data_IF_522970674319
#
_entry.id   IF_522970674319
#
_cell.length_a   1.000
_cell.length_b   1.000
_cell.length_c   1.000
_cell.angle_alpha   90.00
_cell.angle_beta   90.00
_cell.angle_gamma   90.00
#
_symmetry.space_group_name_H-M   'P 1'
#
loop_
_entity.id
_entity.type
_entity.pdbx_description
1 polymer ?
#
# COMPACT_ATOMS: atom_id res chain seq x y z
N UNK A 1 13.77 5.86 -4.98
CA UNK A 1 12.44 5.63 -3.68
C UNK A 1 12.70 5.98 -2.42
N UNK A 2 13.69 5.24 -1.49
CA UNK A 2 14.21 6.43 -0.23
C UNK A 2 14.14 7.70 0.13
N UNK A 3 14.73 8.29 -1.01
CA UNK A 3 14.68 9.39 -0.94
C UNK A 3 13.30 10.37 -1.01
N UNK A 4 12.72 9.64 -1.80
CA UNK A 4 11.04 10.07 -2.45
C UNK A 4 10.26 9.55 -0.67
N UNK A 5 10.35 8.46 -0.47
CA UNK A 5 9.58 8.46 1.13
C UNK A 5 10.47 9.37 2.40
N UNK A 6 11.58 9.59 2.19
CA UNK A 6 11.87 10.83 3.04
C UNK A 6 11.44 12.45 3.03
N UNK A 7 11.06 12.29 1.18
CA UNK A 7 10.85 13.87 1.57
C UNK A 7 9.33 13.84 1.71
N UNK A 8 8.62 12.49 1.60
CA UNK A 8 6.99 12.68 1.92
C UNK A 8 6.80 12.86 3.26
N UNK A 9 7.47 12.20 4.04
CA UNK A 9 7.82 12.24 5.84
C UNK A 9 8.39 13.57 5.94
N UNK A 10 8.89 14.66 5.30
CA UNK A 10 9.23 15.60 5.87
C UNK A 10 8.22 16.60 5.45
N UNK A 11 7.96 16.33 4.52
CA UNK A 11 6.60 17.11 4.04
C UNK A 11 5.40 17.39 5.14
N UNK A 12 5.00 15.96 5.61
CA UNK A 12 4.17 16.06 6.58
C UNK A 12 4.90 16.36 7.75
N UNK A 13 5.96 16.36 8.16
CA UNK A 13 6.54 17.09 9.51
C UNK A 13 6.15 18.37 9.14
N UNK A 14 6.65 19.38 8.24
CA UNK A 14 6.43 20.71 7.85
C UNK A 14 4.85 21.27 8.38
N UNK A 15 4.43 20.27 7.70
CA UNK A 15 2.79 20.56 7.62
C UNK A 15 2.33 20.70 8.64
N UNK A 16 2.58 19.85 9.44
CA UNK A 16 2.22 19.41 11.28
C UNK A 16 2.74 20.98 12.30
N UNK A 17 4.38 21.07 11.54
CA UNK A 17 4.31 22.01 12.46
C UNK A 17 4.20 23.37 11.83
N UNK A 18 3.84 23.71 10.74
CA UNK A 18 2.98 24.77 10.00
C UNK A 18 4.45 25.73 9.75
N UNK A 19 5.71 25.00 9.39
CA UNK A 19 6.74 25.67 9.43
C UNK A 19 6.95 26.41 7.90
N UNK A 20 6.88 26.97 7.30
CA UNK A 20 6.64 27.17 5.81
C UNK A 20 8.12 27.54 5.47
N UNK A 21 9.03 28.10 6.72
CA UNK A 21 10.70 27.92 5.95
C UNK A 21 11.01 26.48 5.82
N UNK A 22 10.78 25.97 6.81
CA UNK A 22 11.26 24.39 6.72
C UNK A 22 10.55 23.77 5.25
N UNK A 23 9.59 24.01 4.96
CA UNK A 23 9.05 23.59 3.56
C UNK A 23 9.53 24.54 2.38
N UNK A 24 9.89 25.29 2.35
CA UNK A 24 10.45 25.93 1.28
C UNK A 24 12.05 25.63 1.40
N UNK A 25 12.90 25.28 1.95
CA UNK A 25 14.03 24.73 1.92
C UNK A 25 13.60 23.02 1.47
N UNK A 26 13.09 22.27 1.89
CA UNK A 26 12.74 21.07 1.07
C UNK A 26 12.36 21.23 -0.08
N UNK A 27 11.68 22.36 -0.37
CA UNK A 27 11.11 22.30 -1.91
C UNK A 27 12.06 22.89 -2.71
N UNK A 28 12.82 23.96 -2.60
CA UNK A 28 13.69 24.44 -3.03
C UNK A 28 15.30 22.98 -3.17
N UNK A 29 15.66 22.40 -2.17
CA UNK A 29 16.72 21.04 -2.14
C UNK A 29 16.29 19.77 -3.45
N UNK A 30 15.26 19.74 -3.15
CA UNK A 30 14.32 18.68 -3.85
C UNK A 30 14.17 19.19 -5.23
N UNK A 31 13.73 20.18 -5.73
CA UNK A 31 14.06 20.67 -6.97
C UNK A 31 15.03 20.35 -7.38
N UNK A 32 16.08 21.45 -6.94
CA UNK A 32 17.60 21.49 -7.33
C UNK A 32 18.26 20.15 -7.60
N UNK A 33 17.75 19.34 -6.21
CA UNK A 33 18.41 17.64 -6.07
C UNK A 33 17.93 16.86 -7.41
N UNK A 34 16.98 16.64 -7.85
CA UNK A 34 16.20 16.06 -8.65
C UNK A 34 16.23 16.55 -10.22
N UNK A 35 16.48 17.71 -10.51
CA UNK A 35 16.72 18.27 -11.84
C UNK A 35 18.78 17.68 -12.23
N UNK A 36 19.47 17.93 -11.10
CA UNK A 36 20.85 17.67 -11.32
C UNK A 36 21.04 16.10 -11.24
N UNK A 37 20.11 15.14 -10.87
CA UNK A 37 20.06 13.49 -10.83
C UNK A 37 19.80 13.22 -12.23
N UNK A 38 18.45 13.68 -12.68
CA UNK A 38 18.13 13.45 -13.67
C UNK A 38 18.50 13.94 -15.31
N UNK A 39 19.35 14.77 -15.27
CA UNK A 39 19.88 15.87 -16.10
C UNK A 39 21.43 15.65 -16.43
N UNK A 40 21.89 15.00 -15.29
CA UNK A 40 23.39 14.90 -15.02
C UNK A 40 24.19 13.15 -14.87
N UNK A 41 23.69 12.88 -13.35
CA UNK A 41 23.81 11.66 -12.86
C UNK A 41 23.21 10.87 -13.62
N UNK A 42 22.32 10.39 -14.24
CA UNK A 42 21.21 9.65 -14.80
C UNK A 42 22.15 8.92 -15.92
N UNK A 43 22.53 10.59 -16.86
CA UNK A 43 22.88 10.12 -18.35
C UNK A 43 24.17 9.51 -18.61
N UNK A 44 25.13 10.17 -17.39
CA UNK A 44 26.32 9.38 -17.19
C UNK A 44 26.55 7.82 -16.54
N UNK A 45 25.30 7.37 -15.93
CA UNK A 45 25.46 5.88 -15.40
C UNK A 45 24.77 5.23 -16.64
N UNK A 46 23.68 5.59 -17.09
CA UNK A 46 22.79 4.52 -17.78
C UNK A 46 23.21 4.65 -19.47
N UNK A 47 24.20 6.15 -19.76
CA UNK A 47 24.36 6.60 -21.40
C UNK A 47 23.09 6.60 -22.62
N UNK A 48 21.90 6.56 -22.40
CA UNK A 48 20.84 7.09 -22.25
C UNK A 48 20.52 8.65 -22.29
N UNK A 49 20.12 9.10 -23.16
CA UNK A 49 19.38 10.22 -22.92
C UNK A 49 18.25 9.90 -22.82
N UNK A 50 17.33 11.59 -21.94
CA UNK A 50 16.53 11.37 -21.47
C UNK A 50 15.31 10.93 -21.86
N UNK A 51 15.07 11.81 -23.31
CA UNK A 51 14.02 11.95 -23.87
C UNK A 51 13.39 9.98 -24.51
N UNK A 52 14.70 9.17 -24.44
CA UNK A 52 14.26 8.08 -25.25
C UNK A 52 13.97 7.13 -24.08
N UNK A 53 13.42 7.58 -22.65
CA UNK A 53 12.81 6.85 -21.47
C UNK A 53 11.56 6.99 -21.14
N UNK A 54 10.48 7.08 -21.81
CA UNK A 54 9.23 7.27 -21.74
C UNK A 54 8.79 6.98 -19.81
N UNK A 55 8.94 6.17 -19.71
CA UNK A 55 9.26 5.98 -18.01
C UNK A 55 9.30 6.89 -17.36
N UNK A 56 10.92 7.68 -17.41
CA UNK A 56 11.09 8.81 -16.91
C UNK A 56 10.87 9.86 -17.42
N UNK A 57 10.36 10.20 -17.73
CA UNK A 57 9.56 11.74 -18.88
C UNK A 57 8.41 11.57 -17.83
N UNK A 58 7.63 10.48 -17.89
CA UNK A 58 6.26 10.48 -17.47
C UNK A 58 6.74 10.58 -15.60
N UNK A 59 7.21 9.84 -15.32
CA UNK A 59 7.80 10.30 -13.74
C UNK A 59 8.15 11.35 -13.53
N UNK A 60 9.11 12.15 -14.97
CA UNK A 60 9.27 13.31 -14.06
C UNK A 60 8.64 14.54 -14.68
N UNK A 61 7.17 14.49 -15.38
CA UNK A 61 5.78 15.01 -15.16
C UNK A 61 4.84 15.39 -14.10
N UNK A 62 4.93 13.81 -13.33
CA UNK A 62 4.48 14.14 -12.10
C UNK A 62 5.61 14.52 -10.88
N UNK A 63 6.49 14.77 -11.17
CA UNK A 63 7.29 15.45 -10.08
C UNK A 63 7.28 16.90 -10.69
N UNK A 64 6.50 17.55 -12.09
CA UNK A 64 6.77 18.81 -11.93
C UNK A 64 5.31 19.42 -11.07
N UNK A 65 4.31 18.55 -11.69
CA UNK A 65 3.22 18.27 -11.05
C UNK A 65 3.07 18.58 -9.09
N UNK A 66 4.05 17.79 -8.66
CA UNK A 66 4.10 17.89 -7.40
C UNK A 66 4.61 19.20 -7.02
N UNK A 67 6.11 19.42 -7.90
CA UNK A 67 6.31 21.35 -7.14
C UNK A 67 5.41 22.23 -7.53
N UNK A 68 4.72 21.72 -8.79
CA UNK A 68 3.87 23.06 -8.99
C UNK A 68 2.77 23.09 -7.30
N UNK A 69 2.20 22.01 -7.32
CA UNK A 69 1.38 22.32 -6.08
C UNK A 69 1.74 22.10 -4.75
N UNK A 70 2.97 21.94 -4.76
CA UNK A 70 3.57 22.07 -3.56
C UNK A 70 4.38 24.21 -3.35
N UNK A 71 4.37 24.62 -4.48
CA UNK A 71 4.27 26.11 -4.51
C UNK A 71 3.17 26.73 -4.24
N UNK A 72 2.25 26.15 -4.60
CA UNK A 72 1.13 26.74 -4.73
C UNK A 72 0.25 26.34 -3.39
N UNK A 73 1.13 25.64 -2.98
CA UNK A 73 0.16 25.61 -1.28
C UNK A 73 1.52 26.57 -0.35
N UNK A 74 3.12 26.69 -0.51
CA UNK A 74 3.90 27.81 -0.06
C UNK A 74 3.03 29.39 -0.56
N UNK A 75 2.62 29.71 -1.30
CA UNK A 75 1.80 30.90 -1.26
C UNK A 75 0.89 31.46 -0.39
N UNK A 76 -0.11 30.20 -0.80
CA UNK A 76 -1.06 30.30 0.38
C UNK A 76 -0.91 30.45 1.45
N UNK A 77 0.36 29.66 2.07
CA UNK A 77 0.12 29.11 3.38
C UNK A 77 -0.84 28.16 4.14
N UNK A 78 -0.34 27.77 5.48
CA UNK A 78 -1.30 26.81 6.18
C UNK A 78 -2.07 27.09 7.02
N UNK A 79 -3.65 26.42 6.65
CA UNK A 79 -4.44 27.29 7.90
C UNK A 79 -4.32 27.19 9.06
N UNK A 80 -4.92 28.17 10.27
CA UNK A 80 -5.09 27.61 11.55
C UNK A 80 -5.54 25.82 11.82
N UNK A 81 -6.26 25.23 11.41
CA UNK A 81 -6.59 24.02 12.37
C UNK A 81 -6.35 23.01 10.57
N UNK A 82 -5.15 22.52 11.05
CA UNK A 82 -4.75 21.63 9.96
C UNK A 82 -4.93 19.78 10.94
N UNK A 83 -5.65 19.72 11.84
CA UNK A 83 -5.92 17.96 12.27
C UNK A 83 -7.18 17.22 11.54
N UNK A 84 -8.13 18.22 11.13
CA UNK A 84 -9.14 17.40 10.61
C UNK A 84 -8.27 16.27 9.26
N UNK A 85 -9.09 15.65 9.11
CA UNK A 85 -8.90 14.21 7.85
C UNK A 85 -9.58 14.96 6.98
N UNK A 86 -8.88 14.92 5.51
CA UNK A 86 -10.05 15.49 4.03
C UNK A 86 -11.34 14.61 3.77
N UNK A 87 -10.31 13.10 3.72
CA UNK A 87 -10.68 12.16 3.53
C UNK A 87 -12.51 11.80 4.39
N UNK A 88 -12.86 12.19 5.40
CA UNK A 88 -14.06 11.55 6.07
C UNK A 88 -14.53 13.22 6.42
N UNK A 89 -14.42 13.92 5.71
CA UNK A 89 -15.12 15.38 5.52
C UNK A 89 -16.74 15.03 4.88
N UNK A 90 -16.74 14.53 4.08
CA UNK A 90 -17.93 13.83 3.13
C UNK A 90 -18.40 12.72 3.66
N UNK A 91 -19.84 12.12 3.27
CA UNK A 91 -20.16 11.13 3.78
C UNK A 91 -20.83 10.26 2.28
N UNK A 92 -20.41 10.88 0.84
CA UNK A 92 -20.42 10.62 -0.11
C UNK A 92 -20.26 9.31 -0.38
N UNK A 93 -20.28 8.31 -1.99
CA UNK A 93 -19.94 6.73 -1.79
C UNK A 93 -18.56 6.97 -2.83
N UNK A 94 -18.05 8.11 -2.94
CA UNK A 94 -16.07 8.59 -4.04
C UNK A 94 -15.66 8.38 -2.77
N UNK A 95 -16.52 9.40 -1.43
CA UNK A 95 -15.29 9.57 -0.19
C UNK A 95 -15.41 8.62 0.91
N UNK A 96 -15.69 7.31 0.48
CA UNK A 96 -16.06 6.33 1.21
C UNK A 96 -15.11 5.25 0.81
N UNK A 97 -15.17 5.43 -0.52
CA UNK A 97 -14.56 4.40 -1.59
C UNK A 97 -12.76 4.73 -1.31
N UNK A 98 -12.60 5.97 -1.71
CA UNK A 98 -11.26 6.64 -0.99
C UNK A 98 -10.41 6.49 0.13
N UNK A 99 -11.55 6.37 1.13
CA UNK A 99 -11.56 6.47 2.73
C UNK A 99 -10.86 4.49 2.72
N UNK A 100 -11.83 3.56 1.90
CA UNK A 100 -11.66 2.26 1.92
C UNK A 100 -9.75 1.69 1.46
N UNK A 101 -9.97 2.68 -0.17
CA UNK A 101 -8.34 2.18 -0.48
C UNK A 101 -7.31 3.09 0.21
N UNK A 102 -7.39 4.34 0.91
CA UNK A 102 -6.47 4.41 2.04
C UNK A 102 -6.52 3.65 3.12
N UNK A 103 -6.97 2.89 3.91
CA UNK A 103 -6.78 1.61 4.71
C UNK A 103 -6.68 0.43 4.23
N UNK A 104 -6.44 0.37 3.13
CA UNK A 104 -6.08 -0.69 2.52
C UNK A 104 -4.37 -0.92 2.30
N UNK A 105 -4.17 0.52 1.52
CA UNK A 105 -2.77 0.43 2.02
C UNK A 105 -1.86 -0.29 3.02
N UNK A 106 -0.91 -0.48 3.09
CA UNK A 106 -0.05 -1.69 4.57
C UNK A 106 0.47 -0.15 4.72
N UNK A 107 0.87 -0.45 6.04
CA UNK A 107 1.52 1.19 6.52
C UNK A 107 1.67 2.74 6.45
N UNK A 108 0.47 2.93 5.45
CA UNK A 108 0.20 4.28 5.37
C UNK A 108 -0.13 4.63 6.10
N UNK A 109 -1.32 4.59 6.93
CA UNK A 109 -3.15 4.62 8.35
C UNK A 109 -1.47 4.85 9.25
N UNK A 110 -0.64 4.17 9.33
CA UNK A 110 -0.21 3.77 10.49
C UNK A 110 1.16 5.09 10.83
N UNK A 111 1.77 4.80 9.61
CA UNK A 111 3.05 5.99 10.03
C UNK A 111 1.86 7.20 9.89
N UNK A 112 0.84 7.86 9.27
CA UNK A 112 0.33 8.70 9.37
C UNK A 112 0.25 9.56 11.15
N UNK A 113 -0.49 8.15 11.21
CA UNK A 113 -1.05 8.42 13.03
C UNK A 113 0.36 8.74 14.30
N UNK A 114 1.48 7.54 13.64
CA UNK A 114 2.52 8.17 14.56
C UNK A 114 2.95 9.36 14.26
N UNK A 115 3.67 9.90 12.85
CA UNK A 115 3.90 11.09 12.71
C UNK A 115 2.47 11.90 13.05
N UNK A 116 2.04 11.85 13.35
CA UNK A 116 0.64 13.39 13.60
C UNK A 116 0.86 13.12 15.33
N UNK A 117 1.46 11.82 15.83
CA UNK A 117 0.98 11.94 17.40
C UNK A 117 2.51 12.29 17.47
N UNK A 118 3.74 12.15 16.72
CA UNK A 118 5.09 12.72 17.29
C UNK A 118 5.00 14.22 17.82
N UNK A 119 4.73 14.78 16.20
CA UNK A 119 4.84 15.87 15.71
C UNK A 119 3.74 17.38 16.33
N UNK A 120 2.89 16.45 16.86
CA UNK A 120 1.38 17.30 17.64
C UNK A 120 1.20 17.62 18.97
N UNK A 121 1.51 18.42 19.66
CA UNK A 121 1.78 18.82 20.68
C UNK A 121 0.50 18.29 21.36
N UNK A 122 0.44 17.44 22.46
CA UNK A 122 -0.02 16.46 22.82
C UNK A 122 0.41 15.35 24.34
N UNK A 123 -0.65 15.55 25.00
CA UNK A 123 -0.41 15.16 26.44
C UNK A 123 -0.48 13.56 26.47
N UNK A 124 -1.47 12.74 25.41
CA UNK A 124 -1.52 11.80 25.63
C UNK A 124 -0.78 10.75 25.08
N UNK A 125 -0.92 9.55 25.80
CA UNK A 125 0.58 8.64 24.89
C UNK A 125 -0.34 7.77 23.88
N UNK A 126 0.73 7.79 22.87
CA UNK A 126 0.18 7.00 21.86
C UNK A 126 -0.42 5.62 22.06
N UNK A 127 -0.46 4.82 22.96
CA UNK A 127 -1.59 3.75 22.96
C UNK A 127 -3.37 4.58 22.75
N UNK A 128 -3.30 5.67 23.78
CA UNK A 128 -4.51 6.53 23.87
C UNK A 128 -4.97 6.98 22.38
N UNK A 129 -4.01 7.91 22.07
CA UNK A 129 -4.00 8.48 21.10
C UNK A 129 -4.47 7.30 19.72
N UNK A 130 -3.65 6.23 19.42
CA UNK A 130 -4.34 5.22 18.27
C UNK A 130 -5.68 4.74 18.69
N UNK A 131 -5.93 4.55 19.93
CA UNK A 131 -7.47 4.46 20.58
C UNK A 131 -8.72 5.43 19.70
N UNK A 132 -8.08 6.59 20.04
CA UNK A 132 -9.14 7.92 19.43
C UNK A 132 -9.00 7.74 18.29
N UNK A 133 -8.01 7.45 17.32
CA UNK A 133 -8.12 7.56 15.83
C UNK A 133 -8.79 6.38 15.05
N UNK A 134 -8.40 4.99 15.96
CA UNK A 134 -9.62 3.62 15.75
C UNK A 134 -11.29 4.38 15.92
N UNK A 135 -11.53 4.97 17.01
CA UNK A 135 -12.91 5.17 17.50
C UNK A 135 -13.53 6.68 16.41
N UNK A 136 -12.56 7.27 16.02
CA UNK A 136 -12.50 8.52 14.84
C UNK A 136 -13.30 7.66 13.37
N UNK A 137 -12.08 6.86 13.03
CA UNK A 137 -12.84 5.67 11.90
C UNK A 137 -13.99 4.75 11.93
N UNK A 138 -14.14 4.12 13.24
CA UNK A 138 -15.29 3.36 13.36
C UNK A 138 -16.62 4.20 13.26
N UNK A 139 -16.58 5.67 13.85
CA UNK A 139 -17.61 6.85 13.65
C UNK A 139 -17.33 7.33 12.43
N UNK A 140 -16.49 7.04 11.54
CA UNK A 140 -17.02 7.54 10.07
C UNK A 140 -17.51 6.69 9.83
N UNK A 141 -17.32 5.34 9.51
CA UNK A 141 -17.64 4.16 8.84
C UNK A 141 -19.32 4.02 9.34
N UNK A 142 -19.72 4.43 10.87
CA UNK A 142 -21.24 4.03 11.20
C UNK A 142 -21.75 5.33 10.32
N UNK A 143 -21.10 6.71 10.40
CA UNK A 143 -22.25 7.66 9.70
C UNK A 143 -22.09 7.50 8.32
N UNK A 144 -21.39 7.00 7.25
CA UNK A 144 -21.47 6.51 6.10
C UNK A 144 -22.76 5.13 5.89
N UNK A 145 -22.87 4.35 6.69
CA UNK A 145 -23.56 3.49 7.01
C UNK A 145 -24.99 4.14 7.47
N UNK A 146 -25.29 4.75 8.11
CA UNK A 146 -26.15 5.77 9.01
C UNK A 146 -27.27 6.15 7.43
N UNK A 147 -25.96 7.23 6.82
CA UNK A 147 -26.33 8.11 5.73
C UNK A 147 -27.26 7.17 4.70
N UNK A 148 -26.73 6.36 4.25
CA UNK A 148 -26.73 5.12 3.04
C UNK A 148 -28.26 4.16 3.87
N UNK A 149 -28.58 3.90 4.70
CA UNK A 149 -29.50 3.62 5.55
C UNK A 149 -30.87 4.71 5.49
N UNK A 150 -30.43 5.81 5.92
CA UNK A 150 -31.66 6.58 5.30
C UNK A 150 -32.08 7.06 3.96
N UNK A 151 -31.26 7.25 3.07
CA UNK A 151 -31.81 6.96 1.73
C UNK A 151 -32.31 5.87 1.22
N UNK A 152 -31.93 4.83 1.82
CA UNK A 152 -32.86 3.32 1.80
C UNK A 152 -33.95 3.06 2.50
N UNK A 153 -34.04 3.79 3.31
CA UNK A 153 -35.00 3.08 4.66
C UNK A 153 -36.35 4.09 4.06
N UNK A 154 -36.13 5.36 4.10
CA UNK A 154 -37.01 6.61 3.71
C UNK A 154 -37.21 5.91 2.25
N UNK A 155 -37.20 5.25 1.42
CA UNK A 155 -37.48 4.57 0.29
C UNK A 155 -38.19 3.92 0.40
N UNK A 156 -38.48 2.85 1.62
CA UNK A 156 -38.87 1.50 1.69
C UNK A 156 -40.09 1.52 3.35
N UNK A 157 -40.47 2.57 3.21
CA UNK A 157 -41.34 2.65 4.29
C UNK A 157 -41.13 2.88 6.10
N UNK A 158 -40.22 3.13 6.51
CA UNK A 158 -40.48 3.13 7.89
C UNK A 158 -39.88 1.64 8.92
N UNK A 159 -40.51 0.73 8.39
CA UNK A 159 -40.22 -0.95 8.82
C UNK A 159 -39.13 -1.64 8.42
N UNK A 160 -37.99 -2.04 9.53
CA UNK A 160 -36.73 -2.80 8.87
C UNK A 160 -37.65 -4.03 8.32
N UNK A 161 -37.54 -3.73 6.58
CA UNK A 161 -37.76 -5.08 6.20
C UNK A 161 -36.39 -6.09 6.29
N UNK A 162 -36.55 -7.56 6.11
CA UNK A 162 -35.62 -8.93 5.74
C UNK A 162 -35.04 -7.90 4.54
N UNK A 163 -33.33 -8.59 4.77
CA UNK A 163 -32.57 -8.01 3.72
C UNK A 163 -32.61 -8.76 2.24
N UNK A 164 -32.67 -8.51 1.52
CA UNK A 164 -32.88 -9.34 0.28
C UNK A 164 -31.69 -10.42 -0.02
N UNK A 165 -32.54 -11.62 -1.13
CA UNK A 165 -31.58 -12.44 -1.00
C UNK A 165 -30.26 -12.20 -2.13
N UNK A 166 -30.58 -11.62 -2.93
CA UNK A 166 -29.38 -11.19 -3.84
C UNK A 166 -28.15 -10.63 -3.40
N UNK A 167 -27.80 -9.48 -2.64
CA UNK A 167 -27.02 -9.06 -1.99
C UNK A 167 -26.24 -10.16 -0.96
N UNK A 168 -27.24 -10.63 0.07
CA UNK A 168 -26.45 -12.04 0.57
C UNK A 168 -25.72 -12.84 -0.05
N UNK A 169 -26.33 -13.19 -1.08
CA UNK A 169 -25.93 -14.44 -2.09
C UNK A 169 -24.68 -14.26 -3.20
N UNK A 170 -24.67 -12.60 -3.32
CA UNK A 170 -22.95 -12.22 -4.14
C UNK A 170 -22.21 -11.58 -2.71
N UNK A 171 -22.71 -11.20 -1.87
CA UNK A 171 -21.55 -10.98 -0.68
C UNK A 171 -21.20 -12.29 0.31
N UNK A 172 -22.01 -13.58 0.06
CA UNK A 172 -21.60 -14.53 0.92
C UNK A 172 -21.01 -15.71 0.31
N UNK A 173 -21.82 -16.17 -0.76
CA UNK A 173 -21.19 -17.07 -2.04
C UNK A 173 -19.81 -16.47 -2.49
N UNK A 174 -19.57 -15.23 -2.70
CA UNK A 174 -18.30 -14.49 -3.67
C UNK A 174 -16.97 -14.97 -2.33
N UNK A 175 -17.95 -14.33 -1.08
CA UNK A 175 -16.54 -14.62 -0.20
C UNK A 175 -16.07 -16.59 0.43
N UNK A 176 -17.39 -16.83 0.32
CA UNK A 176 -16.79 -18.65 0.50
C UNK A 176 -16.27 -19.03 -0.97
N UNK A 177 -16.93 -18.66 -2.06
CA UNK A 177 -15.86 -19.50 -3.01
C UNK A 177 -14.43 -18.53 -2.99
N UNK A 178 -13.98 -17.42 -2.77
CA UNK A 178 -12.48 -17.28 -2.26
C UNK A 178 -11.93 -17.58 -1.42
N UNK A 179 -12.61 -18.12 -0.19
CA UNK A 179 -11.57 -18.94 0.93
C UNK A 179 -11.50 -20.47 0.55
N UNK A 180 -12.61 -20.99 -0.80
CA UNK A 180 -12.53 -22.41 -1.32
C UNK A 180 -11.02 -21.82 -2.17
N UNK A 181 -11.00 -20.91 -2.94
CA UNK A 181 -9.60 -20.58 -3.72
C UNK A 181 -8.04 -20.79 -2.72
N UNK A 182 -8.35 -19.97 -1.74
CA UNK A 182 -7.28 -19.66 -0.71
C UNK A 182 -6.78 -21.15 -0.22
N UNK A 183 -7.64 -22.46 0.09
CA UNK A 183 -7.79 -23.44 0.81
C UNK A 183 -6.81 -24.47 -0.55
N UNK A 184 -7.21 -24.19 -1.99
CA UNK A 184 -7.03 -25.47 -2.92
C UNK A 184 -5.80 -24.95 -3.97
N UNK A 185 -5.90 -23.48 -3.72
CA UNK A 185 -4.67 -23.03 -4.72
C UNK A 185 -3.64 -23.45 -4.73
N UNK A 186 -3.03 -23.75 -2.84
CA UNK A 186 -1.56 -24.17 -2.98
C UNK A 186 -1.52 -25.79 -2.84
N UNK A 187 -2.63 -26.15 -2.81
CA UNK A 187 -2.61 -27.85 -3.13
C UNK A 187 -2.24 -28.19 -4.28
N UNK A 188 -3.06 -27.82 -5.59
CA UNK A 188 -3.04 -27.34 -7.07
C UNK A 188 -1.74 -26.98 -7.39
N UNK A 189 -1.04 -25.88 -6.74
CA UNK A 189 0.10 -25.49 -7.07
C UNK A 189 1.19 -27.09 -6.77
N UNK A 190 1.13 -27.20 -5.78
CA UNK A 190 1.89 -28.02 -4.98
C UNK A 190 2.11 -29.26 -5.72
N UNK A 191 0.61 -29.82 -6.51
CA UNK A 191 0.59 -30.93 -7.20
C UNK A 191 0.89 -30.78 -8.86
N UNK A 192 0.60 -29.85 -9.07
CA UNK A 192 1.35 -29.33 -10.48
C UNK A 192 3.43 -29.44 -10.31
N UNK A 193 3.87 -28.62 -9.19
CA UNK A 193 5.39 -28.71 -9.25
C UNK A 193 5.74 -30.18 -8.62
N UNK A 194 5.21 -31.17 -7.96
CA UNK A 194 5.51 -32.32 -7.98
C UNK A 194 5.81 -33.07 -9.18
N UNK A 195 4.81 -32.97 -10.23
CA UNK A 195 5.20 -33.91 -11.57
C UNK A 195 5.85 -34.20 -12.34
N UNK A 196 7.46 -33.15 -11.47
CA UNK A 196 8.68 -33.28 -12.12
C UNK A 196 9.29 -34.44 -11.62
N UNK A 197 9.06 -36.24 -12.09
CA UNK A 197 9.68 -36.97 -11.83
C UNK A 197 10.32 -37.56 -13.03
N UNK A 198 11.70 -36.78 -12.55
CA UNK A 198 12.95 -36.93 -13.53
C UNK A 198 13.01 -38.52 -13.50
N UNK A 199 13.08 -38.82 -14.73
CA UNK A 199 13.30 -40.62 -14.92
C UNK A 199 15.12 -40.69 -14.86
N UNK A 200 14.66 -41.49 -13.40
CA UNK A 200 16.10 -41.79 -12.56
C UNK A 200 16.20 -43.30 -13.47
N UNK A 201 16.53 -42.66 -14.28
CA UNK A 201 17.41 -44.34 -15.64
C UNK A 201 18.63 -44.65 -14.95
N UNK A 202 19.39 -45.78 -14.10
CA UNK A 202 20.92 -45.57 -13.71
C UNK A 202 21.74 -45.40 -15.44
N UNK A 203 22.00 -45.13 -15.71
CA UNK A 203 23.32 -44.68 -16.75
C UNK A 203 24.10 -45.69 -16.97
N UNK A 204 24.66 -46.57 -15.15
CA UNK A 204 25.55 -47.89 -15.18
C UNK A 204 25.41 -48.50 -13.85
N UNK A 205 24.77 -50.16 -14.28
CA UNK A 205 25.20 -50.58 -12.56
C UNK A 205 25.71 -51.75 -12.54
N UNK A 206 26.74 -51.16 -11.71
CA UNK A 206 28.11 -52.48 -11.26
C UNK A 206 27.69 -53.70 -10.52
N UNK A 207 27.92 -54.66 -10.55
CA UNK A 207 27.29 -55.95 -9.79
C UNK A 207 29.15 -56.56 -9.32
N UNK A 208 29.43 -56.47 -8.32
CA UNK A 208 30.51 -56.78 -7.42
C UNK A 208 29.75 -57.74 -6.63
N UNK A 209 30.67 -58.90 -6.68
CA UNK A 209 30.36 -60.15 -6.31
C UNK A 209 32.02 -60.81 -5.38
N UNK A 210 31.93 -60.72 -4.46
CA UNK A 210 33.21 -61.40 -3.36
C UNK A 210 32.96 -62.57 -2.27
N UNK A 211 33.46 -63.56 -2.69
CA UNK A 211 33.93 -64.34 -0.90
C UNK A 211 34.37 -64.12 0.28
N UNK A 212 33.43 -63.36 0.96
CA UNK A 212 33.90 -63.45 2.37
C UNK A 212 34.35 -61.62 2.29
N UNK A 213 34.66 -61.26 3.19
CA UNK A 213 34.94 -59.78 3.63
C UNK A 213 36.32 -59.25 3.19
N UNK A 214 37.35 -59.76 2.75
CA UNK A 214 38.65 -59.18 2.63
C UNK A 214 39.06 -60.07 1.56
N UNK A 215 38.48 -60.07 0.33
CA UNK A 215 38.88 -60.88 -0.42
C UNK A 215 38.37 -59.70 -2.01
N UNK A 216 39.44 -59.33 -3.14
CA UNK A 216 39.09 -58.97 -3.90
C UNK A 216 37.97 -59.47 -5.23
N UNK A 217 37.17 -58.44 -5.63
CA UNK A 217 35.85 -59.06 -6.67
C UNK A 217 36.17 -59.79 -7.63
N UNK A 218 35.42 -60.88 -8.16
CA UNK A 218 35.87 -61.43 -9.12
C UNK A 218 35.68 -61.28 -10.58
N UNK A 219 34.25 -60.17 -10.42
CA UNK A 219 34.40 -59.06 -11.86
C UNK A 219 33.35 -58.07 -11.38
N UNK A 220 33.45 -56.93 -11.55
CA UNK A 220 32.79 -55.68 -11.20
C UNK A 220 31.96 -55.03 -12.70
#
# INVERSE_FOLDING_TARGET
LLMQFIVMILDRIFYLKRSMRGKLLVHVVTVIGLHIYIFFVLPIDTNRSFPNNGVLVFIYILYLAYWIFSSMQLRTGYPNFVLGNFLTRSVSIPAYLVWVIYRAVPFMHEIRVLLDWTFTPTISQFRWWQKVDAIYHQLYKNRYFLARKKVTDVKRGGYAKKQAFGPKLGGGFLFSLGLLIVIWLPLILMAAFSSQTASNLPDAASITVALGENTPPFYS
#
